data_IF_704604219909
#
_entry.id   IF_704604219909
#
_cell.length_a   1.000
_cell.length_b   1.000
_cell.length_c   1.000
_cell.angle_alpha   90.00
_cell.angle_beta   90.00
_cell.angle_gamma   90.00
#
_symmetry.space_group_name_H-M   'P 1'
#
loop_
_entity.id
_entity.type
_entity.pdbx_description
1 polymer ?
#
# COMPACT_ATOMS: atom_id res chain seq x y z
N UNK A 1 15.50 -9.88 3.76
CA UNK A 1 14.57 -9.83 3.19
C UNK A 1 14.30 -11.27 1.89
N UNK A 2 15.55 -12.18 2.32
CA UNK A 2 15.42 -13.52 0.98
C UNK A 2 14.07 -14.35 1.53
N UNK A 3 13.79 -14.59 2.72
CA UNK A 3 13.09 -15.62 3.12
C UNK A 3 11.50 -14.75 2.62
N UNK A 4 11.26 -13.45 3.00
CA UNK A 4 9.98 -12.64 2.53
C UNK A 4 9.68 -12.73 1.05
N UNK A 5 10.79 -12.56 0.02
CA UNK A 5 10.73 -12.71 -1.26
C UNK A 5 10.53 -13.90 -2.05
N UNK A 6 10.40 -14.73 -1.19
CA UNK A 6 10.53 -16.03 -1.57
C UNK A 6 8.87 -16.72 -0.74
N UNK A 7 8.60 -15.91 -0.27
CA UNK A 7 7.13 -16.38 1.07
C UNK A 7 6.05 -15.29 0.01
N UNK A 8 6.40 -14.06 -0.52
CA UNK A 8 5.36 -13.20 -1.52
C UNK A 8 4.67 -14.21 -2.25
N UNK A 9 5.05 -15.04 -3.34
CA UNK A 9 4.19 -16.00 -4.24
C UNK A 9 3.28 -16.71 -3.87
N UNK A 10 3.56 -17.34 -2.46
CA UNK A 10 2.08 -17.98 -1.96
C UNK A 10 1.55 -17.34 -1.28
N UNK A 11 1.85 -15.97 -0.72
CA UNK A 11 0.81 -14.39 -0.10
C UNK A 11 0.18 -14.09 -1.36
N UNK A 12 0.63 -14.08 -2.45
CA UNK A 12 -0.16 -13.23 -3.75
C UNK A 12 -0.86 -14.48 -4.36
N UNK A 13 -0.72 -15.86 -4.11
CA UNK A 13 -1.62 -16.80 -4.75
C UNK A 13 -2.69 -17.47 -3.53
N UNK A 14 -2.67 -17.19 -2.37
CA UNK A 14 -3.56 -16.99 -1.15
C UNK A 14 -4.69 -15.73 -1.15
N UNK A 15 -4.04 -14.22 -1.91
CA UNK A 15 -4.88 -13.43 -1.94
C UNK A 15 -5.53 -13.51 -3.15
N UNK A 16 -4.85 -13.62 -4.26
CA UNK A 16 -5.58 -14.25 -5.43
C UNK A 16 -6.78 -14.66 -5.48
N UNK A 17 -7.05 -15.56 -4.62
CA UNK A 17 -8.59 -16.35 -4.64
C UNK A 17 -9.71 -15.63 -3.83
N UNK A 18 -8.94 -15.24 -3.24
CA UNK A 18 -9.83 -13.77 -2.40
C UNK A 18 -10.58 -12.82 -2.87
N UNK A 19 -9.23 -12.59 -3.82
CA UNK A 19 -9.95 -11.00 -4.50
C UNK A 19 -10.95 -11.48 -5.98
N UNK A 20 -11.13 -13.10 -6.29
CA UNK A 20 -12.25 -14.05 -7.16
C UNK A 20 -13.35 -13.54 -6.59
N UNK A 21 -13.59 -13.55 -5.22
CA UNK A 21 -14.58 -13.26 -4.50
C UNK A 21 -15.28 -12.10 -4.88
N UNK A 22 -13.81 -11.15 -3.97
CA UNK A 22 -14.03 -9.62 -4.08
C UNK A 22 -13.45 -8.57 -4.55
N UNK A 23 -13.27 -8.19 -5.72
CA UNK A 23 -12.17 -7.86 -6.68
C UNK A 23 -12.02 -6.50 -6.30
N UNK A 24 -12.75 -6.05 -5.46
CA UNK A 24 -12.39 -4.34 -4.86
C UNK A 24 -12.67 -4.19 -3.54
N UNK A 25 -12.33 -5.43 -2.84
CA UNK A 25 -11.95 -5.62 -1.65
C UNK A 25 -10.24 -4.66 -0.88
N UNK A 26 -10.54 -3.59 0.04
CA UNK A 26 -9.07 -3.22 0.63
C UNK A 26 -8.40 -4.51 1.26
N UNK A 27 -7.82 -4.19 2.17
CA UNK A 27 -6.68 -4.51 3.21
C UNK A 27 -6.56 -3.47 4.38
N UNK A 28 -6.49 -4.16 5.05
CA UNK A 28 -6.24 -3.21 6.53
C UNK A 28 -4.71 -3.42 6.65
N UNK A 29 -4.16 -1.95 6.68
CA UNK A 29 -2.33 -1.00 6.30
C UNK A 29 -1.94 -1.94 7.32
N UNK A 30 -2.21 -1.94 8.56
CA UNK A 30 -1.51 -2.30 9.75
C UNK A 30 -1.30 -3.93 10.03
N UNK A 31 -1.88 -4.59 8.59
CA UNK A 31 -1.22 -6.23 9.05
C UNK A 31 -1.26 -6.43 7.46
N UNK A 32 -0.91 -5.62 6.92
CA UNK A 32 -1.05 -5.32 5.07
C UNK A 32 -0.10 -6.54 4.20
N UNK A 33 0.03 -6.74 2.96
CA UNK A 33 1.51 -7.27 2.68
C UNK A 33 2.48 -6.10 2.41
N UNK A 34 3.88 -6.23 2.62
CA UNK A 34 5.31 -5.50 2.21
C UNK A 34 5.32 -5.14 0.89
N UNK A 35 4.63 -6.47 -0.30
CA UNK A 35 4.86 -6.46 -1.13
C UNK A 35 3.99 -5.97 -2.48
N UNK A 36 2.67 -5.13 -1.77
CA UNK A 36 0.98 -4.83 -2.57
C UNK A 36 1.49 -3.73 -3.26
N UNK A 37 1.16 -4.09 -4.83
CA UNK A 37 1.08 -3.47 -5.95
C UNK A 37 0.58 -1.83 -6.08
N UNK A 38 -1.20 -2.80 -5.91
CA UNK A 38 -1.70 -1.32 -5.70
C UNK A 38 -2.38 -1.52 -4.29
N UNK A 39 -0.92 -0.83 -3.80
CA UNK A 39 -1.55 -0.20 -2.35
C UNK A 39 -1.69 1.23 -1.64
N UNK A 40 -1.98 1.56 -2.88
CA UNK A 40 -2.53 2.87 -2.67
C UNK A 40 -4.32 2.74 -2.29
N UNK A 41 -4.94 2.00 -3.55
CA UNK A 41 -6.31 1.30 -3.53
C UNK A 41 -6.75 1.03 -2.50
N UNK A 42 -5.93 -0.59 -2.42
CA UNK A 42 -5.70 -1.87 -1.54
C UNK A 42 -5.93 -1.32 0.14
N UNK A 43 -5.15 0.25 0.81
CA UNK A 43 -4.69 0.47 1.56
C UNK A 43 -5.82 1.72 2.13
N UNK A 44 -5.79 2.61 1.28
CA UNK A 44 -6.38 4.22 1.13
C UNK A 44 -8.11 4.20 0.31
N UNK A 45 -7.81 3.33 -0.61
CA UNK A 45 -9.02 3.78 -1.74
C UNK A 45 -9.02 5.06 -2.12
N UNK A 46 -10.17 5.09 -2.45
CA UNK A 46 -10.61 6.26 -2.57
C UNK A 46 -10.31 8.07 -1.93
N UNK A 47 -10.15 7.23 -0.94
CA UNK A 47 -9.47 8.58 0.58
C UNK A 47 -8.01 8.58 0.12
N UNK A 48 -7.24 8.30 -0.83
CA UNK A 48 -5.82 8.32 -0.87
C UNK A 48 -5.60 9.96 -1.78
N UNK A 49 -6.20 10.31 -2.52
CA UNK A 49 -5.85 11.19 -2.65
C UNK A 49 -6.70 12.81 -1.91
N UNK A 50 -7.07 12.11 -1.16
CA UNK A 50 -7.34 13.41 -0.19
C UNK A 50 -6.09 13.56 1.17
N UNK A 51 -5.92 12.37 1.21
CA UNK A 51 -4.45 12.14 2.45
C UNK A 51 -3.56 12.32 1.83
N UNK A 52 -3.60 12.43 0.45
CA UNK A 52 -1.91 12.84 -0.07
C UNK A 52 -1.71 14.37 -0.47
N UNK A 53 -2.73 14.95 -0.78
CA UNK A 53 -3.24 16.48 -0.42
C UNK A 53 -3.12 17.09 0.83
N UNK A 54 -3.71 16.69 2.12
CA UNK A 54 -3.52 16.58 3.34
C UNK A 54 -1.86 16.45 4.18
N UNK A 55 -1.04 15.35 3.42
CA UNK A 55 0.20 15.18 3.24
C UNK A 55 0.85 16.06 2.93
N UNK A 56 0.89 16.67 1.60
CA UNK A 56 1.61 17.78 1.24
C UNK A 56 1.50 18.97 1.88
N UNK A 57 0.24 19.55 2.80
CA UNK A 57 0.33 20.26 3.22
C UNK A 57 1.20 20.55 4.55
N UNK A 58 1.25 19.42 5.02
CA UNK A 58 1.92 19.03 6.82
C UNK A 58 3.32 18.94 6.79
N UNK A 59 3.76 18.28 5.46
CA UNK A 59 4.89 17.42 5.16
C UNK A 59 5.48 17.35 3.93
N UNK A 60 5.55 18.82 3.32
CA UNK A 60 5.87 19.15 2.07
C UNK A 60 7.24 18.95 1.75
N UNK A 61 8.30 18.50 2.25
CA UNK A 61 9.88 18.18 2.66
C UNK A 61 9.97 16.58 2.66
N UNK A 62 8.44 15.92 2.74
CA UNK A 62 8.73 14.44 2.88
C UNK A 62 9.57 13.77 3.76
N UNK A 63 9.25 14.67 5.05
CA UNK A 63 10.23 13.93 6.34
C UNK A 63 10.24 12.59 6.80
N UNK A 64 8.59 12.28 7.01
CA UNK A 64 8.15 11.30 7.22
C UNK A 64 7.61 10.00 6.20
N UNK A 65 8.71 9.53 5.69
CA UNK A 65 8.25 8.68 5.00
C UNK A 65 8.05 7.07 5.25
N UNK A 66 6.83 6.34 5.08
CA UNK A 66 7.20 4.90 5.50
C UNK A 66 6.80 4.31 3.77
N UNK A 67 7.00 2.90 3.64
CA UNK A 67 6.67 2.17 3.13
C UNK A 67 5.20 2.01 2.56
N UNK A 68 4.78 1.94 1.41
CA UNK A 68 3.35 1.84 1.49
C UNK A 68 2.25 3.09 2.05
N UNK A 69 3.02 4.25 2.80
CA UNK A 69 2.46 4.71 3.30
C UNK A 69 1.92 6.08 2.12
N UNK A 70 1.12 6.77 2.49
CA UNK A 70 0.68 7.66 1.48
C UNK A 70 1.37 9.48 1.78
N UNK A 71 2.20 8.95 0.21
CA UNK A 71 3.26 9.98 -0.49
C UNK A 71 4.22 9.35 -0.25
N UNK A 72 4.09 8.01 -0.43
CA UNK A 72 5.59 7.13 -0.65
C UNK A 72 5.87 7.26 -2.20
N UNK A 73 5.12 7.43 -2.55
CA UNK A 73 5.33 7.57 -4.62
C UNK A 73 5.75 8.88 -4.15
N UNK A 74 5.72 9.88 -3.58
CA UNK A 74 5.86 11.55 -3.74
C UNK A 74 7.18 12.36 -3.28
N UNK A 75 7.70 11.30 -2.75
CA UNK A 75 9.15 10.77 -2.19
C UNK A 75 10.12 10.92 -2.92
N UNK A 76 11.22 12.42 -3.37
CA UNK A 76 11.84 12.72 -4.58
C UNK A 76 12.69 11.73 -4.37
N UNK A 77 13.13 10.41 -5.52
CA UNK A 77 14.14 10.39 -5.73
C UNK A 77 14.51 10.50 -7.49
#
# INVERSE_FOLDING_TARGET
MSRARRARRGVDAAMGELLKVAPEAGSYVSESDYFEADWQRSYWGENHARLAEIKRTNDPESLFVVHNGVGDDMAGR
#
